data_IF_751374321849
#
_entry.id   IF_751374321849
#
_cell.length_a   1.000
_cell.length_b   1.000
_cell.length_c   1.000
_cell.angle_alpha   90.00
_cell.angle_beta   90.00
_cell.angle_gamma   90.00
#
_symmetry.space_group_name_H-M   'P 1'
#
loop_
_entity.id
_entity.type
_entity.pdbx_description
1 polymer ?
#
# COMPACT_ATOMS: atom_id res chain seq x y z
N UNK A 1 31.19 14.25 15.61
CA UNK A 1 30.68 13.70 16.87
C UNK A 1 28.84 14.00 16.54
N UNK A 2 28.67 12.01 16.81
CA UNK A 2 27.46 11.81 15.93
C UNK A 2 26.37 12.79 17.08
N UNK A 3 25.51 12.98 17.35
CA UNK A 3 24.31 13.12 17.91
C UNK A 3 23.06 11.85 17.52
N UNK A 4 22.95 10.57 18.08
CA UNK A 4 21.71 10.27 18.20
C UNK A 4 20.42 10.81 19.00
N UNK A 5 19.35 11.11 18.42
CA UNK A 5 18.19 11.13 18.64
C UNK A 5 17.24 10.22 19.19
N UNK A 6 17.07 9.98 20.12
CA UNK A 6 16.26 8.40 20.86
C UNK A 6 14.97 9.23 20.68
N UNK A 7 14.13 8.95 20.26
CA UNK A 7 13.05 9.12 20.52
C UNK A 7 12.15 8.88 21.56
N UNK A 8 11.76 8.95 22.59
CA UNK A 8 10.75 8.44 23.91
C UNK A 8 9.74 9.03 23.74
N UNK A 9 8.45 7.46 23.26
CA UNK A 9 7.24 7.49 23.12
C UNK A 9 6.56 7.44 24.61
N UNK A 10 5.90 8.68 24.98
CA UNK A 10 5.12 8.73 26.30
C UNK A 10 3.89 8.46 26.13
N UNK A 11 3.59 7.45 26.10
CA UNK A 11 2.30 6.83 26.53
C UNK A 11 1.66 6.93 27.79
N UNK A 12 0.93 8.74 27.96
CA UNK A 12 0.44 8.71 28.54
C UNK A 12 -1.35 8.25 28.43
N UNK A 13 -1.40 7.15 29.41
CA UNK A 13 -2.57 6.17 29.58
C UNK A 13 -2.60 5.78 31.33
N UNK A 14 -3.00 6.37 31.39
CA UNK A 14 -3.09 6.12 33.70
C UNK A 14 -3.92 4.68 33.34
N UNK A 15 -3.52 3.78 34.53
CA UNK A 15 -3.85 2.32 34.21
C UNK A 15 -4.87 2.23 35.41
N UNK A 16 -6.13 1.58 34.89
CA UNK A 16 -7.52 1.71 35.52
C UNK A 16 -7.00 0.57 36.67
N UNK A 17 -8.06 0.86 37.97
CA UNK A 17 -7.86 0.00 39.02
C UNK A 17 -8.63 -1.08 39.15
N UNK A 18 -7.80 -2.35 39.22
CA UNK A 18 -8.33 -3.56 38.97
C UNK A 18 -8.88 -3.75 40.37
N UNK A 19 -10.53 -4.31 40.56
CA UNK A 19 -11.62 -4.28 41.37
C UNK A 19 -10.92 -5.83 42.03
N UNK A 20 -11.31 -6.16 43.50
CA UNK A 20 -11.02 -7.30 44.06
C UNK A 20 -11.89 -8.75 43.32
N UNK A 21 -11.16 -9.51 43.09
CA UNK A 21 -11.89 -10.95 42.48
C UNK A 21 -12.70 -11.17 43.80
N UNK A 22 -13.86 -11.58 43.85
CA UNK A 22 -14.63 -12.60 44.64
C UNK A 22 -14.75 -13.91 44.22
N UNK A 23 -14.38 -14.50 45.32
CA UNK A 23 -14.41 -16.03 45.04
C UNK A 23 -15.49 -16.56 44.58
N UNK A 24 -15.77 -16.95 43.59
CA UNK A 24 -16.38 -17.93 42.88
C UNK A 24 -16.70 -19.23 43.00
N UNK A 25 -17.83 -19.87 43.91
CA UNK A 25 -17.95 -21.14 44.27
C UNK A 25 -18.91 -22.08 42.86
N UNK A 26 -17.80 -23.22 42.56
CA UNK A 26 -18.26 -24.07 42.19
C UNK A 26 -19.55 -24.21 41.65
N UNK A 27 -20.55 -24.11 40.74
CA UNK A 27 -21.40 -24.78 40.21
C UNK A 27 -21.58 -25.94 39.29
N UNK A 28 -22.00 -26.91 39.92
CA UNK A 28 -22.00 -28.90 39.03
C UNK A 28 -22.71 -28.45 37.96
N UNK A 29 -22.12 -29.18 36.70
CA UNK A 29 -22.46 -29.27 35.57
C UNK A 29 -24.29 -29.86 35.24
N UNK A 30 -24.66 -29.38 34.13
CA UNK A 30 -26.10 -30.41 33.96
C UNK A 30 -26.51 -29.81 32.25
N UNK A 31 -26.21 -30.49 31.39
CA UNK A 31 -27.34 -30.47 30.64
C UNK A 31 -27.30 -29.44 28.85
N UNK A 32 -26.50 -29.80 28.05
CA UNK A 32 -26.54 -30.67 26.44
C UNK A 32 -27.90 -29.15 25.84
N UNK A 33 -27.47 -28.29 25.42
CA UNK A 33 -27.98 -27.31 23.95
C UNK A 33 -27.31 -28.08 22.95
N UNK A 34 -28.07 -28.10 22.05
CA UNK A 34 -27.57 -28.30 20.79
C UNK A 34 -27.10 -26.85 19.73
N UNK A 35 -25.89 -27.34 19.81
CA UNK A 35 -25.02 -26.09 18.69
C UNK A 35 -25.56 -26.26 17.94
N UNK A 36 -26.14 -25.73 17.16
CA UNK A 36 -26.59 -25.39 16.02
C UNK A 36 -25.10 -24.75 14.91
N UNK A 37 -24.88 -25.88 14.53
CA UNK A 37 -23.02 -24.79 13.09
C UNK A 37 -24.09 -23.97 12.42
N UNK A 38 -23.60 -22.77 12.89
CA UNK A 38 -23.61 -21.46 11.66
C UNK A 38 -22.47 -21.53 11.44
N UNK A 39 -21.77 -22.78 10.23
CA UNK A 39 -21.68 -22.34 9.00
C UNK A 39 -20.52 -20.95 9.01
N UNK A 40 -18.95 -21.24 9.46
CA UNK A 40 -18.00 -20.44 8.82
C UNK A 40 -17.36 -20.61 7.24
N UNK A 41 -18.18 -20.62 6.42
CA UNK A 41 -18.23 -20.66 4.78
C UNK A 41 -18.45 -19.16 4.36
N UNK A 42 -19.39 -18.18 4.89
CA UNK A 42 -19.55 -17.23 4.27
C UNK A 42 -18.06 -16.49 4.74
N UNK A 43 -17.11 -16.95 5.57
CA UNK A 43 -15.75 -15.51 5.57
C UNK A 43 -15.07 -15.95 4.64
N UNK A 44 -15.01 -16.91 4.27
CA UNK A 44 -13.96 -17.23 2.78
C UNK A 44 -14.23 -16.61 1.58
N UNK A 45 -14.97 -17.53 1.01
CA UNK A 45 -15.82 -17.11 -0.16
C UNK A 45 -15.97 -15.26 -0.47
N UNK A 46 -15.91 -14.62 0.46
CA UNK A 46 -15.83 -12.97 0.68
C UNK A 46 -14.04 -12.39 0.50
N UNK A 47 -13.70 -13.09 1.40
CA UNK A 47 -12.06 -12.61 1.24
C UNK A 47 -11.76 -13.21 0.08
N UNK A 48 -12.04 -13.98 -0.73
CA UNK A 48 -11.41 -14.89 -1.91
C UNK A 48 -11.53 -14.07 -2.92
N UNK A 49 -13.00 -13.35 -2.94
CA UNK A 49 -13.51 -12.52 -4.26
C UNK A 49 -12.72 -11.06 -3.89
N UNK A 50 -12.34 -10.42 -3.11
CA UNK A 50 -12.05 -9.39 -2.77
C UNK A 50 -10.40 -9.32 -2.87
N UNK A 51 -9.81 -10.48 -2.69
CA UNK A 51 -8.37 -10.53 -3.47
C UNK A 51 -8.01 -11.16 -4.42
N UNK A 52 -8.98 -11.41 -5.20
CA UNK A 52 -9.29 -11.52 -6.58
C UNK A 52 -9.33 -10.06 -7.00
N UNK A 53 -10.48 -9.45 -6.92
CA UNK A 53 -10.02 -8.13 -7.32
C UNK A 53 -9.29 -7.09 -7.35
N UNK A 54 -8.53 -7.46 -6.38
CA UNK A 54 -7.67 -6.28 -6.25
C UNK A 54 -5.97 -7.18 -6.77
N UNK A 55 -6.14 -7.76 -7.08
CA UNK A 55 -5.40 -8.41 -7.88
C UNK A 55 -5.43 -8.09 -9.64
N UNK A 56 -6.94 -8.49 -9.69
CA UNK A 56 -7.15 -7.76 -10.89
C UNK A 56 -6.81 -6.24 -11.01
N UNK A 57 -6.71 -5.14 -10.06
CA UNK A 57 -6.61 -3.62 -10.07
C UNK A 57 -4.95 -3.94 -10.04
N UNK A 58 -4.55 -4.14 -9.43
CA UNK A 58 -2.52 -4.49 -9.69
C UNK A 58 -2.39 -5.01 -10.64
N UNK A 59 -2.82 -5.89 -11.66
CA UNK A 59 -2.79 -6.20 -13.06
C UNK A 59 -3.28 -5.27 -13.60
N UNK A 60 -4.00 -3.83 -13.75
CA UNK A 60 -4.94 -3.18 -14.19
C UNK A 60 -3.66 -1.74 -14.50
N UNK A 61 -3.21 -1.46 -12.92
CA UNK A 61 -2.07 -0.54 -12.49
C UNK A 61 -0.89 -0.61 -13.77
N UNK A 62 -0.17 -1.83 -13.65
CA UNK A 62 1.00 -2.51 -14.12
C UNK A 62 0.95 -2.43 -15.57
N UNK A 63 -0.37 -2.94 -16.10
CA UNK A 63 -0.50 -2.94 -17.56
C UNK A 63 -0.54 -1.40 -18.60
N UNK A 64 -1.22 -0.65 -17.75
CA UNK A 64 -1.61 0.80 -17.90
C UNK A 64 -0.23 1.63 -17.61
N UNK A 65 0.96 1.09 -16.82
CA UNK A 65 2.02 1.75 -16.31
C UNK A 65 3.11 1.51 -17.83
N UNK A 66 2.63 0.41 -18.21
CA UNK A 66 3.71 -0.36 -18.81
C UNK A 66 3.29 0.22 -20.77
N UNK A 67 2.17 0.49 -21.08
CA UNK A 67 1.40 0.80 -21.90
C UNK A 67 1.73 2.58 -22.45
N UNK A 68 1.91 3.34 -21.11
CA UNK A 68 2.14 4.86 -21.16
C UNK A 68 3.74 4.84 -21.18
N UNK A 69 4.48 4.10 -20.35
CA UNK A 69 5.85 3.93 -20.48
C UNK A 69 6.49 3.54 -21.84
N UNK A 70 5.83 2.78 -22.74
CA UNK A 70 6.48 2.48 -24.44
C UNK A 70 5.84 3.39 -25.45
N UNK A 71 4.70 3.76 -25.24
CA UNK A 71 3.81 5.19 -25.97
C UNK A 71 4.72 6.48 -25.74
N UNK A 72 4.82 6.54 -24.85
CA UNK A 72 5.89 8.10 -24.60
C UNK A 72 7.06 7.62 -25.01
N UNK A 73 7.55 6.64 -24.96
CA UNK A 73 9.05 6.38 -24.98
C UNK A 73 9.84 6.80 -23.80
N UNK A 74 9.10 6.48 -22.65
CA UNK A 74 9.82 7.03 -21.23
C UNK A 74 11.08 6.48 -21.00
N UNK A 75 12.06 7.04 -19.79
CA UNK A 75 12.54 6.21 -19.05
C UNK A 75 12.48 6.20 -17.60
N UNK A 76 11.89 7.35 -17.31
CA UNK A 76 11.05 7.23 -15.74
C UNK A 76 9.39 8.00 -16.75
N UNK A 77 8.90 8.01 -15.29
CA UNK A 77 7.05 8.03 -15.10
C UNK A 77 6.98 9.36 -13.70
N UNK A 78 6.56 10.70 -13.42
CA UNK A 78 6.48 11.18 -12.44
C UNK A 78 4.95 10.36 -11.44
N UNK A 79 5.84 10.01 -10.64
CA UNK A 79 4.31 9.09 -9.77
C UNK A 79 3.51 9.97 -9.50
N UNK A 80 3.41 10.95 -9.14
CA UNK A 80 2.18 11.67 -8.97
C UNK A 80 1.25 12.27 -10.30
N UNK A 81 1.81 12.21 -11.79
CA UNK A 81 1.44 12.38 -12.61
C UNK A 81 0.47 10.75 -12.97
N UNK A 82 1.38 9.86 -12.42
CA UNK A 82 0.58 8.30 -12.71
C UNK A 82 -0.70 7.74 -12.18
N UNK A 83 -0.38 8.10 -10.54
CA UNK A 83 -1.50 7.76 -9.38
C UNK A 83 -2.62 8.98 -9.46
N UNK A 84 -2.51 10.23 -10.05
CA UNK A 84 -3.28 11.41 -9.39
C UNK A 84 -4.62 11.13 -10.52
N UNK A 85 -5.90 11.28 -10.22
CA UNK A 85 -6.76 11.63 -10.72
C UNK A 85 -6.90 12.59 -10.39
N UNK A 86 -7.32 13.52 -11.11
CA UNK A 86 -7.97 14.97 -10.86
C UNK A 86 -9.14 15.25 -10.61
N UNK A 87 -9.74 14.19 -10.33
CA UNK A 87 -11.56 14.14 -10.55
C UNK A 87 -11.70 13.49 -9.46
N UNK A 88 -11.16 12.71 -9.05
CA UNK A 88 -11.75 11.74 -8.10
C UNK A 88 -10.05 11.40 -6.97
N UNK A 89 -10.22 12.06 -5.71
CA UNK A 89 -9.17 11.61 -4.14
C UNK A 89 -8.78 10.18 -3.99
N UNK A 90 -10.21 9.95 -3.90
CA UNK A 90 -10.25 8.43 -3.52
C UNK A 90 -9.95 7.45 -4.65
N UNK A 91 -10.34 7.18 -5.58
CA UNK A 91 -9.49 7.11 -7.47
C UNK A 91 -7.80 6.99 -6.65
N UNK A 92 -7.51 8.38 -6.55
CA UNK A 92 -5.88 8.96 -6.28
C UNK A 92 -5.44 7.79 -5.38
N UNK A 93 -6.12 7.67 -3.86
CA UNK A 93 -5.57 6.98 -2.89
C UNK A 93 -5.46 5.96 -3.22
N UNK A 94 -6.48 5.12 -4.11
CA UNK A 94 -6.58 3.62 -4.38
C UNK A 94 -5.44 3.17 -5.07
N UNK A 95 -5.09 4.47 -6.36
CA UNK A 95 -4.04 4.40 -7.58
C UNK A 95 -2.80 3.85 -6.51
N UNK A 96 -2.29 5.07 -5.61
CA UNK A 96 -1.59 5.00 -4.39
C UNK A 96 -1.08 3.88 -3.69
N UNK A 97 -2.19 3.15 -3.32
CA UNK A 97 -2.15 2.51 -2.69
C UNK A 97 -1.72 0.92 -3.38
N UNK A 98 -2.39 0.58 -4.67
CA UNK A 98 -2.20 -0.02 -5.80
C UNK A 98 -0.51 -0.19 -6.16
N UNK A 99 0.20 0.96 -6.37
CA UNK A 99 1.72 1.24 -7.29
C UNK A 99 2.51 0.91 -5.57
N UNK A 100 2.01 1.18 -4.41
CA UNK A 100 2.85 0.69 -3.41
C UNK A 100 3.17 -0.59 -3.02
N UNK A 101 1.96 -1.45 -3.63
CA UNK A 101 2.13 -3.33 -3.67
C UNK A 101 3.09 -3.26 -4.62
N UNK A 102 3.02 -2.45 -6.12
CA UNK A 102 4.24 -2.69 -6.71
C UNK A 102 5.14 -2.78 -6.68
N UNK A 103 5.54 -1.85 -6.21
CA UNK A 103 6.91 -1.27 -5.57
C UNK A 103 7.21 -2.07 -4.51
N UNK A 104 6.20 -2.85 -3.71
CA UNK A 104 6.83 -3.54 -2.76
C UNK A 104 7.32 -5.47 -3.03
N UNK A 105 6.63 -5.41 -4.57
CA UNK A 105 6.94 -6.63 -5.31
C UNK A 105 7.98 -6.94 -6.18
N UNK A 106 8.62 -5.67 -6.33
CA UNK A 106 9.86 -5.32 -6.64
C UNK A 106 9.34 -5.25 -8.65
N UNK A 107 7.82 -5.23 -8.67
CA UNK A 107 7.36 -4.56 -10.19
C UNK A 107 7.54 -4.02 -10.75
N UNK A 108 7.77 -2.40 -9.78
CA UNK A 108 8.20 -1.11 -10.08
C UNK A 108 9.34 -0.89 -9.47
N UNK A 109 9.89 0.21 -9.47
CA UNK A 109 11.53 1.45 -8.83
C UNK A 109 10.59 2.60 -8.28
N UNK A 110 10.66 3.11 -7.41
CA UNK A 110 10.31 4.23 -7.53
C UNK A 110 11.84 4.92 -6.95
N UNK A 111 12.02 5.96 -7.77
CA UNK A 111 13.18 6.87 -7.68
C UNK A 111 13.36 7.84 -7.33
N UNK A 112 14.30 9.13 -6.62
CA UNK A 112 14.51 10.52 -6.61
C UNK A 112 15.44 10.58 -6.32
N UNK A 113 16.15 11.49 -7.53
CA UNK A 113 17.06 12.09 -7.14
C UNK A 113 17.77 13.67 -6.32
N UNK A 114 18.51 13.84 -6.16
CA UNK A 114 18.75 15.38 -5.36
C UNK A 114 18.30 16.38 -6.47
N UNK A 115 18.40 16.31 -7.62
CA UNK A 115 18.12 17.10 -8.18
C UNK A 115 16.12 16.77 -8.90
N UNK A 116 15.81 15.96 -8.51
CA UNK A 116 14.67 15.93 -8.86
C UNK A 116 13.32 16.24 -8.22
N UNK A 117 12.78 17.61 -8.33
CA UNK A 117 11.41 17.68 -7.57
C UNK A 117 10.35 16.67 -6.84
N UNK A 118 10.33 16.10 -8.13
CA UNK A 118 8.92 14.92 -7.53
C UNK A 118 9.43 13.13 -8.24
N UNK A 119 9.30 12.47 -6.86
CA UNK A 119 9.56 11.22 -7.44
C UNK A 119 9.12 10.92 -8.75
N UNK A 120 9.97 9.51 -9.45
CA UNK A 120 9.96 8.98 -10.51
C UNK A 120 9.38 7.63 -10.63
N UNK A 121 8.74 6.80 -11.12
CA UNK A 121 8.22 5.15 -11.47
C UNK A 121 9.38 5.36 -12.53
N UNK A 122 10.14 3.75 -12.42
CA UNK A 122 10.62 3.31 -13.39
C UNK A 122 10.75 1.59 -13.50
N UNK A 123 10.61 1.08 -14.59
CA UNK A 123 10.77 -0.34 -14.38
C UNK A 123 12.20 -0.73 -13.97
N UNK A 124 12.82 -1.90 -13.69
CA UNK A 124 13.48 -2.73 -12.67
C UNK A 124 14.66 -3.23 -13.88
N UNK A 125 15.25 -3.32 -13.98
CA UNK A 125 16.38 -3.95 -14.78
C UNK A 125 16.63 -5.34 -13.88
N UNK A 126 17.04 -6.47 -15.13
CA UNK A 126 16.71 -7.65 -15.40
C UNK A 126 18.16 -8.28 -14.19
N UNK A 127 19.11 -7.45 -14.26
CA UNK A 127 19.99 -7.24 -13.35
C UNK A 127 19.76 -7.46 -11.48
N UNK A 128 19.28 -6.07 -11.80
CA UNK A 128 18.52 -5.32 -9.89
C UNK A 128 17.56 -6.98 -9.55
N UNK A 129 16.43 -6.86 -10.81
CA UNK A 129 15.38 -8.36 -9.72
C UNK A 129 16.38 -9.75 -9.38
N UNK A 130 17.22 -9.98 -10.41
CA UNK A 130 18.22 -11.71 -9.88
C UNK A 130 19.01 -10.69 -8.70
N UNK A 131 19.47 -9.72 -8.83
CA UNK A 131 20.08 -9.51 -6.78
C UNK A 131 19.19 -9.48 -6.00
N UNK A 132 17.85 -8.39 -6.18
CA UNK A 132 16.78 -8.79 -5.03
C UNK A 132 16.40 -10.17 -4.75
N UNK A 133 16.24 -11.04 -5.69
CA UNK A 133 15.86 -12.30 -4.90
C UNK A 133 17.31 -13.04 -4.45
N UNK A 134 18.53 -12.46 -4.54
CA UNK A 134 19.84 -13.12 -3.51
C UNK A 134 19.88 -12.64 -3.07
N UNK A 135 19.17 -11.58 -2.07
CA UNK A 135 19.44 -10.43 -0.75
C UNK A 135 19.18 -11.61 0.55
N UNK A 136 18.87 -13.02 -0.12
CA UNK A 136 18.92 -14.18 1.34
C UNK A 136 20.25 -14.04 2.12
N UNK A 137 21.34 -13.36 1.44
CA UNK A 137 22.80 -14.29 1.99
C UNK A 137 23.30 -12.46 2.04
N UNK A 138 22.84 -12.12 3.12
CA UNK A 138 24.03 -10.71 3.76
C UNK A 138 24.37 -9.31 2.58
N UNK A 139 23.30 -9.46 1.06
CA UNK A 139 23.83 -8.30 0.62
C UNK A 139 23.18 -7.06 0.82
N UNK A 140 23.69 -5.96 0.25
CA UNK A 140 22.85 -4.50 0.99
C UNK A 140 21.73 -4.67 -0.05
N UNK A 141 20.50 -3.93 0.80
CA UNK A 141 19.11 -4.38 0.53
C UNK A 141 19.02 -3.23 -1.31
N UNK A 142 18.61 -3.39 -2.07
CA UNK A 142 18.21 -2.41 -2.79
C UNK A 142 17.24 -0.82 -1.58
N UNK A 143 18.00 -0.03 -2.21
CA UNK A 143 17.48 1.06 -1.52
C UNK A 143 16.66 1.34 -2.10
N UNK A 144 15.37 0.77 -1.88
CA UNK A 144 13.62 1.24 -1.99
C UNK A 144 13.62 2.72 -1.24
N UNK A 145 13.62 4.04 -2.20
CA UNK A 145 13.43 5.20 -1.23
C UNK A 145 12.38 4.97 -0.65
N UNK A 146 11.64 4.30 0.66
CA UNK A 146 10.27 3.68 0.90
C UNK A 146 9.66 4.73 1.88
N UNK A 147 9.78 5.89 1.06
CA UNK A 147 9.21 7.02 1.96
C UNK A 147 7.80 7.14 1.22
N UNK A 148 6.88 6.09 2.46
CA UNK A 148 5.47 6.60 2.01
C UNK A 148 4.91 7.65 1.85
N UNK A 149 4.83 8.29 0.77
CA UNK A 149 4.46 9.61 0.26
C UNK A 149 3.40 9.72 1.03
N UNK A 150 2.62 10.28 1.89
CA UNK A 150 1.42 10.81 2.31
C UNK A 150 0.96 11.91 1.37
N UNK A 151 -0.19 11.80 0.82
CA UNK A 151 -1.11 12.70 0.24
C UNK A 151 -2.38 12.88 1.11
N UNK A 152 -2.29 13.91 1.41
CA UNK A 152 -3.78 14.59 2.46
C UNK A 152 -4.59 15.55 0.67
N UNK A 153 -5.80 15.50 0.90
CA UNK A 153 -6.57 16.16 -0.15
C UNK A 153 -6.08 17.72 -0.61
N UNK A 154 -5.65 18.69 -0.18
CA UNK A 154 -4.83 19.78 -0.30
C UNK A 154 -3.22 19.40 -0.94
N UNK A 155 -2.57 18.94 -0.77
CA UNK A 155 -1.88 17.88 -1.22
C UNK A 155 -2.04 17.26 -2.78
N UNK A 156 -3.05 17.20 -2.61
CA UNK A 156 -3.65 16.11 -3.98
C UNK A 156 -4.15 17.46 -5.17
N UNK A 157 -5.01 18.74 -4.39
CA UNK A 157 -5.25 19.55 -5.37
C UNK A 157 -4.19 20.77 -5.43
N UNK A 158 -3.36 20.76 -4.99
CA UNK A 158 -2.10 21.54 -5.47
C UNK A 158 -1.25 20.64 -6.49
N UNK A 159 -0.93 19.42 -6.44
CA UNK A 159 -0.60 18.01 -7.32
C UNK A 159 -1.20 18.46 -8.45
N UNK A 160 -2.44 18.19 -8.66
CA UNK A 160 -3.79 18.61 -10.05
C UNK A 160 -3.15 19.93 -10.47
N UNK A 161 -3.04 20.86 -9.69
CA UNK A 161 -2.85 22.55 -10.26
C UNK A 161 -1.53 22.42 -10.78
N UNK A 162 -0.39 22.10 -9.95
CA UNK A 162 0.92 22.66 -10.36
C UNK A 162 1.39 21.34 -11.37
N UNK A 163 0.86 20.38 -11.80
CA UNK A 163 1.09 19.40 -13.05
C UNK A 163 -0.25 19.74 -14.09
N UNK A 164 -0.99 20.63 -13.77
CA UNK A 164 -1.96 20.70 -14.68
C UNK A 164 -2.92 19.34 -15.18
N UNK A 165 -3.29 18.50 -14.25
CA UNK A 165 -3.48 17.27 -14.65
C UNK A 165 -5.43 17.63 -15.11
N UNK A 166 -5.22 17.27 -16.37
CA UNK A 166 -6.91 17.47 -17.16
C UNK A 166 -7.66 15.76 -17.07
N UNK A 167 -6.77 14.68 -17.40
CA UNK A 167 -7.43 13.33 -17.27
C UNK A 167 -6.45 12.33 -16.31
N UNK A 168 -7.14 11.63 -15.64
CA UNK A 168 -6.41 10.51 -15.39
C UNK A 168 -5.80 9.43 -16.21
N UNK A 169 -4.15 9.10 -15.76
CA UNK A 169 -3.76 8.02 -16.26
C UNK A 169 -4.44 6.39 -16.44
N UNK A 170 -4.69 5.86 -15.46
CA UNK A 170 -5.45 4.97 -14.44
C UNK A 170 -6.46 5.03 -14.84
N UNK A 171 -7.38 5.08 -15.81
CA UNK A 171 -8.75 4.76 -16.28
C UNK A 171 -9.47 3.62 -14.98
N UNK A 172 -11.07 3.90 -14.75
CA UNK A 172 -11.14 2.90 -14.10
C UNK A 172 -11.91 1.44 -15.33
N UNK A 173 -11.79 0.39 -14.36
CA UNK A 173 -12.27 -0.56 -14.96
C UNK A 173 -13.06 -0.33 -15.28
N UNK A 174 -13.72 -0.14 -16.71
CA UNK A 174 -15.26 -0.39 -17.63
C UNK A 174 -15.15 -1.81 -17.81
N UNK A 175 -15.71 -2.44 -16.39
CA UNK A 175 -16.31 -4.28 -16.91
C UNK A 175 -16.95 -3.95 -17.85
N UNK A 176 -16.62 -5.03 -18.94
CA UNK A 176 -17.42 -5.25 -19.90
C UNK A 176 -17.89 -6.65 -20.12
#
# INVERSE_FOLDING_TARGET
MSIVFRVLVDFGAAPKPKKPRAERAPRKNTQKGELVDVKGKQTNEIAEEKDADFTKQLDHVIKTFRNVYKERKLRRLNYYEFVTDPHDFGATIQNCFCVAFLLKDMRLYLEKKEDDEFPYLRKLSKDEKTSADQVIDGGKPLQTNQTINTITYSKWQGIVHDLNLTEALIKPNEEK
#
